data_IF_688629354080
#
_entry.id   IF_688629354080
#
_cell.length_a   1.000
_cell.length_b   1.000
_cell.length_c   1.000
_cell.angle_alpha   90.00
_cell.angle_beta   90.00
_cell.angle_gamma   90.00
#
_symmetry.space_group_name_H-M   'P 1'
#
loop_
_entity.id
_entity.type
_entity.pdbx_description
1 polymer ?
#
# COMPACT_ATOMS: atom_id res chain seq x y z
N UNK A 1 -24.17 -8.92 8.91
CA UNK A 1 -24.28 -7.88 7.57
C UNK A 1 -24.41 -6.23 8.48
N UNK A 2 -22.92 -5.41 8.20
CA UNK A 2 -22.93 -4.68 8.86
C UNK A 2 -23.82 -3.69 7.63
N UNK A 3 -24.29 -2.90 8.28
CA UNK A 3 -24.79 -1.69 7.81
C UNK A 3 -23.88 -0.42 7.34
N UNK A 4 -24.62 0.38 6.47
CA UNK A 4 -23.98 1.58 5.82
C UNK A 4 -23.48 2.75 6.41
N UNK A 5 -24.07 2.85 7.60
CA UNK A 5 -24.81 3.47 8.83
C UNK A 5 -22.89 4.00 9.89
N UNK A 6 -22.07 2.96 9.97
CA UNK A 6 -21.28 3.09 10.66
C UNK A 6 -19.72 3.49 10.43
N UNK A 7 -19.57 3.77 8.96
CA UNK A 7 -18.56 3.96 8.26
C UNK A 7 -18.81 5.48 7.84
N UNK A 8 -17.33 6.43 8.49
CA UNK A 8 -16.92 7.88 7.61
C UNK A 8 -16.53 7.62 6.50
N UNK A 9 -17.23 8.33 5.21
CA UNK A 9 -16.76 8.65 4.03
C UNK A 9 -16.71 9.91 4.09
N UNK A 10 -15.10 9.89 3.25
CA UNK A 10 -14.94 11.34 2.98
C UNK A 10 -14.22 11.07 1.40
N UNK A 11 -15.05 12.26 0.78
CA UNK A 11 -14.72 12.19 -0.65
C UNK A 11 -13.06 13.11 -1.14
N UNK A 12 -12.49 12.47 -1.60
CA UNK A 12 -11.62 13.77 -1.95
C UNK A 12 -11.45 13.38 -3.67
N UNK A 13 -12.54 14.20 -4.15
CA UNK A 13 -12.19 14.32 -5.81
C UNK A 13 -12.81 13.18 -6.77
N UNK A 14 -13.01 12.32 -5.99
CA UNK A 14 -13.11 10.84 -6.78
C UNK A 14 -12.82 9.62 -6.22
N UNK A 15 -12.33 10.09 -5.05
CA UNK A 15 -12.00 9.02 -3.81
C UNK A 15 -12.25 8.87 -2.35
N UNK A 16 -12.43 7.40 -1.92
CA UNK A 16 -13.43 7.69 -0.62
C UNK A 16 -12.43 7.23 0.58
N UNK A 17 -12.24 8.02 1.28
CA UNK A 17 -11.47 7.28 2.91
C UNK A 17 -12.93 6.51 3.79
N UNK A 18 -12.80 5.38 3.96
CA UNK A 18 -13.80 4.57 4.87
C UNK A 18 -13.07 4.15 6.19
N UNK A 19 -13.74 4.93 7.13
CA UNK A 19 -13.01 4.29 8.38
C UNK A 19 -14.19 3.60 9.34
N UNK A 20 -13.59 2.61 9.29
CA UNK A 20 -14.31 1.48 10.42
C UNK A 20 -14.19 1.54 11.67
N UNK A 21 -14.99 1.58 12.72
CA UNK A 21 -15.06 1.16 14.06
C UNK A 21 -14.41 -0.03 14.40
N UNK A 22 -14.72 -1.33 13.15
CA UNK A 22 -14.78 -2.55 13.75
C UNK A 22 -13.82 -3.24 13.19
N UNK A 23 -13.06 -2.52 11.65
CA UNK A 23 -11.85 -3.00 11.00
C UNK A 23 -12.33 -4.20 9.62
N UNK A 24 -13.68 -4.63 9.92
CA UNK A 24 -14.28 -5.44 8.55
C UNK A 24 -14.48 -4.53 7.49
N UNK A 25 -13.75 -3.79 6.67
CA UNK A 25 -14.52 -3.78 5.41
C UNK A 25 -14.47 -4.97 4.24
N UNK A 26 -15.78 -5.20 4.07
CA UNK A 26 -16.36 -5.65 3.18
C UNK A 26 -16.31 -4.95 2.20
N UNK A 27 -15.39 -5.03 0.74
CA UNK A 27 -15.15 -4.48 -0.19
C UNK A 27 -16.48 -4.53 -1.76
N UNK A 28 -17.47 -4.97 -0.78
CA UNK A 28 -18.55 -4.86 -2.03
C UNK A 28 -20.10 -3.21 -1.54
N UNK A 29 -18.54 -2.56 -2.07
CA UNK A 29 -19.13 -1.45 -2.32
C UNK A 29 -19.02 -1.04 -3.61
N UNK A 30 -19.94 -0.92 -4.71
CA UNK A 30 -20.30 -0.91 -6.12
C UNK A 30 -20.17 0.30 -6.59
N UNK A 31 -18.40 0.99 -6.04
CA UNK A 31 -17.72 2.01 -6.53
C UNK A 31 -16.27 1.55 -6.57
N UNK A 32 -15.74 1.89 -7.95
CA UNK A 32 -14.68 1.16 -8.61
C UNK A 32 -13.55 2.24 -7.78
N UNK A 33 -13.25 2.82 -6.82
CA UNK A 33 -12.86 3.58 -6.10
C UNK A 33 -11.83 3.75 -4.90
N UNK A 34 -10.76 3.99 -4.43
CA UNK A 34 -9.82 3.52 -3.67
C UNK A 34 -10.58 3.83 -1.98
N UNK A 35 -9.74 2.98 -1.39
CA UNK A 35 -10.05 2.81 0.30
C UNK A 35 -8.73 3.14 1.17
N UNK A 36 -8.98 4.20 1.44
CA UNK A 36 -7.83 3.93 2.51
C UNK A 36 -8.44 3.67 4.17
N UNK A 37 -8.19 2.56 4.63
CA UNK A 37 -8.57 1.87 6.24
C UNK A 37 -7.54 2.12 7.19
N UNK A 38 -7.79 2.85 8.29
CA UNK A 38 -7.15 2.41 9.37
C UNK A 38 -8.47 1.45 10.34
N UNK A 39 -7.66 0.83 11.07
CA UNK A 39 -7.78 -0.24 12.06
C UNK A 39 -7.16 0.15 13.51
N UNK A 40 -6.81 1.33 13.55
CA UNK A 40 -6.76 2.10 15.14
C UNK A 40 -8.45 2.28 15.62
N UNK A 41 -7.89 2.31 16.82
CA UNK A 41 -9.33 2.47 17.89
C UNK A 41 -9.90 3.85 17.16
N UNK A 42 -10.69 4.14 17.00
CA UNK A 42 -11.53 5.34 16.30
C UNK A 42 -11.34 6.46 17.48
N UNK A 43 -10.79 7.21 17.76
CA UNK A 43 -10.41 8.67 18.13
C UNK A 43 -10.46 9.82 17.81
N UNK A 44 -11.16 10.79 18.39
CA UNK A 44 -11.85 12.14 18.01
C UNK A 44 -10.15 12.44 17.27
N UNK A 45 -10.60 13.14 16.61
CA UNK A 45 -9.34 13.70 15.51
C UNK A 45 -8.88 12.84 14.40
N UNK A 46 -8.90 11.61 14.00
CA UNK A 46 -8.43 10.69 13.15
C UNK A 46 -8.63 11.09 11.70
N UNK A 47 -9.49 11.68 11.69
CA UNK A 47 -9.98 11.87 10.15
C UNK A 47 -9.17 13.53 9.52
N UNK A 48 -8.94 14.06 10.74
CA UNK A 48 -8.45 15.33 10.45
C UNK A 48 -6.75 15.02 10.63
N UNK A 49 -6.28 14.52 11.14
CA UNK A 49 -5.36 14.02 10.86
C UNK A 49 -4.77 13.13 9.70
N UNK A 50 -5.51 12.16 9.07
CA UNK A 50 -5.04 11.30 8.15
C UNK A 50 -5.21 12.93 6.52
N UNK A 51 -6.04 13.62 6.76
CA UNK A 51 -6.19 14.67 5.80
C UNK A 51 -4.95 15.23 6.25
N UNK A 52 -5.10 16.10 7.52
CA UNK A 52 -3.48 16.70 7.01
C UNK A 52 -2.01 15.91 7.03
N UNK A 53 -2.18 14.93 6.91
CA UNK A 53 -1.01 13.68 6.39
C UNK A 53 -0.99 13.42 4.83
N UNK A 54 -2.10 13.63 4.24
CA UNK A 54 -2.18 13.59 3.43
C UNK A 54 -1.99 15.00 2.14
N UNK A 55 -2.40 15.80 3.06
CA UNK A 55 -2.39 17.22 2.51
C UNK A 55 -0.77 18.06 2.76
N UNK A 56 -0.39 17.81 4.03
CA UNK A 56 0.99 18.29 3.95
C UNK A 56 2.09 17.32 3.46
N UNK A 57 1.51 16.09 2.68
CA UNK A 57 2.92 15.41 2.08
C UNK A 57 3.84 14.78 2.93
N UNK A 58 3.09 13.29 3.64
CA UNK A 58 3.81 12.11 4.15
C UNK A 58 4.22 11.48 3.26
N UNK A 59 4.81 10.39 3.61
CA UNK A 59 5.73 9.35 2.68
C UNK A 59 5.09 7.70 2.81
N UNK A 60 5.20 7.56 1.56
CA UNK A 60 4.01 6.51 1.37
C UNK A 60 4.40 5.47 0.90
N UNK A 61 4.78 4.47 1.41
CA UNK A 61 5.61 3.13 1.12
C UNK A 61 5.07 2.35 0.63
N UNK A 62 4.66 1.52 -0.85
CA UNK A 62 4.71 0.74 -2.07
C UNK A 62 5.67 -0.31 -1.42
N UNK A 63 4.73 -1.80 -0.83
CA UNK A 63 5.84 -2.86 -0.92
C UNK A 63 5.85 -4.06 -1.83
N UNK A 64 6.28 -4.68 -2.47
CA UNK A 64 6.21 -5.81 -3.26
C UNK A 64 7.22 -6.36 -4.13
N UNK A 65 7.02 -7.17 -4.56
CA UNK A 65 8.00 -8.22 -5.95
C UNK A 65 7.89 -7.53 -7.37
N UNK A 66 6.67 -6.58 -7.62
CA UNK A 66 6.80 -6.05 -8.93
C UNK A 66 6.62 -6.93 -9.80
N UNK A 67 6.62 -8.36 -9.77
CA UNK A 67 7.15 -9.33 -10.51
C UNK A 67 6.12 -9.68 -11.85
N UNK A 68 6.51 -9.53 -13.24
CA UNK A 68 5.37 -9.68 -14.05
C UNK A 68 4.87 -8.61 -14.23
N UNK A 69 5.62 -7.85 -14.22
CA UNK A 69 4.78 -6.12 -13.97
C UNK A 69 3.31 -6.17 -14.76
N UNK A 70 2.11 -6.19 -14.43
CA UNK A 70 1.18 -6.35 -15.14
C UNK A 70 -0.28 -5.30 -14.15
N UNK A 71 -1.56 -4.80 -14.88
CA UNK A 71 -2.51 -4.19 -14.73
C UNK A 71 -2.93 -3.48 -13.24
N UNK A 72 -2.26 -4.99 -12.29
CA UNK A 72 -2.80 -5.12 -10.48
C UNK A 72 -1.79 -3.71 -10.01
N UNK A 73 -0.25 -3.80 -10.58
CA UNK A 73 0.50 -3.21 -10.36
C UNK A 73 0.49 -1.49 -10.54
N UNK A 74 0.21 -1.25 -11.66
CA UNK A 74 -0.78 -0.32 -12.60
C UNK A 74 -1.66 0.68 -11.97
N UNK A 75 -2.62 0.12 -11.23
CA UNK A 75 -3.82 0.65 -10.60
C UNK A 75 -3.64 0.74 -9.23
N UNK A 76 -2.48 -0.03 -8.78
CA UNK A 76 -2.10 0.23 -7.19
C UNK A 76 -1.21 1.36 -7.16
N UNK A 77 -0.39 1.70 -8.41
CA UNK A 77 1.18 3.04 -8.77
C UNK A 77 -0.22 3.98 -9.00
N UNK A 78 -1.24 4.12 -9.63
CA UNK A 78 -1.97 5.24 -10.01
C UNK A 78 -3.18 5.64 -9.19
N UNK A 79 -3.51 4.78 -8.21
CA UNK A 79 -4.28 5.57 -7.86
C UNK A 79 -3.63 5.41 -6.15
N UNK A 80 -2.36 5.58 -5.96
CA UNK A 80 -1.59 5.86 -4.81
C UNK A 80 -1.01 7.08 -5.75
N UNK A 81 -0.43 7.77 -6.68
CA UNK A 81 0.30 8.89 -6.73
C UNK A 81 -0.96 9.92 -6.90
N UNK A 82 -2.68 9.30 -7.43
CA UNK A 82 -3.27 10.49 -7.41
C UNK A 82 -4.20 11.22 -6.20
N UNK A 83 -4.10 9.49 -5.18
CA UNK A 83 -4.80 10.01 -3.45
C UNK A 83 -3.39 10.72 -3.09
N UNK A 84 -2.35 10.54 -3.15
CA UNK A 84 -0.85 11.13 -2.39
C UNK A 84 -0.14 12.08 -3.40
N UNK A 85 -0.86 13.46 -3.55
CA UNK A 85 -0.53 14.36 -4.97
C UNK A 85 1.00 14.90 -4.43
N UNK A 86 1.42 15.37 -3.21
CA UNK A 86 2.14 15.96 -2.39
C UNK A 86 3.08 15.19 -1.71
N UNK A 87 2.74 13.88 -1.80
CA UNK A 87 3.56 12.97 -1.26
C UNK A 87 5.33 12.73 -1.39
N UNK A 88 5.39 11.83 -1.33
CA UNK A 88 7.20 11.14 -1.67
C UNK A 88 6.37 9.60 -1.42
N UNK A 89 6.79 8.95 -2.44
CA UNK A 89 6.39 7.55 -2.47
C UNK A 89 7.80 6.33 -2.55
N UNK A 90 8.09 5.70 -1.57
CA UNK A 90 9.20 4.49 -1.57
C UNK A 90 8.05 3.54 -2.32
N UNK A 91 8.66 3.05 -2.94
CA UNK A 91 9.16 1.22 -3.54
C UNK A 91 9.97 0.42 -3.10
N UNK A 92 9.37 -0.06 -2.10
CA UNK A 92 10.15 -1.45 -1.67
C UNK A 92 9.59 -2.97 -2.14
N UNK A 93 11.59 -3.00 -3.02
CA UNK A 93 10.99 -4.41 -4.61
C UNK A 93 11.86 -5.31 -3.45
N UNK A 94 11.16 -6.38 -3.21
CA UNK A 94 11.89 -7.20 -2.99
C UNK A 94 12.85 -8.03 -3.63
N UNK A 95 14.12 -8.45 -2.94
CA UNK A 95 15.40 -8.73 -3.65
C UNK A 95 15.70 -10.12 -3.59
N UNK A 96 16.55 -10.94 -4.76
CA UNK A 96 16.24 -12.48 -5.25
C UNK A 96 16.60 -13.26 -3.60
N UNK A 97 17.97 -12.58 -3.34
CA UNK A 97 18.30 -13.22 -1.66
C UNK A 97 16.84 -13.32 -0.62
N UNK A 98 16.44 -12.34 -0.92
CA UNK A 98 15.29 -12.10 0.52
C UNK A 98 14.05 -12.84 0.20
N UNK A 99 13.74 -13.15 -1.32
CA UNK A 99 13.07 -14.16 -2.03
C UNK A 99 13.26 -15.97 -1.44
N UNK A 100 14.67 -15.72 -1.68
CA UNK A 100 15.16 -17.17 -1.24
C UNK A 100 15.13 -17.74 0.21
N UNK A 101 15.24 -16.60 1.62
CA UNK A 101 15.67 -16.88 2.12
C UNK A 101 13.78 -16.64 2.78
N UNK A 102 13.00 -16.03 2.72
CA UNK A 102 11.71 -16.43 2.99
C UNK A 102 11.24 -17.97 2.60
N UNK A 103 11.97 -19.04 2.26
CA UNK A 103 11.35 -20.44 1.91
C UNK A 103 10.29 -20.39 0.64
N UNK A 104 10.75 -19.22 -0.39
CA UNK A 104 9.95 -19.51 -1.63
C UNK A 104 10.10 -20.79 -2.21
N UNK A 105 8.51 -21.52 -2.91
CA UNK A 105 9.27 -22.65 -3.49
C UNK A 105 9.99 -22.36 -4.63
N UNK A 106 11.09 -23.25 -4.93
CA UNK A 106 11.95 -23.34 -5.80
C UNK A 106 11.46 -22.91 -6.80
N UNK A 107 10.39 -24.11 -7.63
CA UNK A 107 9.06 -23.57 -8.57
C UNK A 107 9.26 -22.24 -9.13
N UNK A 108 8.68 -21.57 -7.73
CA UNK A 108 8.45 -20.32 -8.17
C UNK A 108 9.22 -19.13 -8.11
N UNK A 109 10.75 -19.34 -7.66
CA UNK A 109 11.80 -18.79 -8.08
C UNK A 109 12.40 -18.66 -8.92
N UNK A 110 12.25 -20.26 -9.83
CA UNK A 110 12.61 -20.56 -10.78
C UNK A 110 12.13 -19.64 -12.38
N UNK A 111 10.60 -18.88 -11.91
CA UNK A 111 9.54 -18.57 -12.77
C UNK A 111 9.79 -16.96 -12.83
N UNK A 112 10.59 -16.40 -11.60
CA UNK A 112 10.60 -15.16 -10.74
C UNK A 112 11.32 -14.45 -11.60
N UNK A 113 11.06 -13.01 -12.18
CA UNK A 113 12.16 -12.18 -13.23
C UNK A 113 12.78 -11.80 -11.99
N UNK A 114 14.58 -11.97 -12.34
CA UNK A 114 15.36 -11.65 -11.78
C UNK A 114 15.33 -9.84 -11.12
N UNK A 115 15.57 -9.24 -9.87
CA UNK A 115 15.52 -8.33 -9.18
C UNK A 115 15.80 -6.73 -10.24
N UNK A 116 16.66 -7.16 -11.08
CA UNK A 116 16.73 -5.90 -11.60
C UNK A 116 15.82 -5.72 -12.58
N UNK A 117 15.78 -6.85 -13.04
CA UNK A 117 14.82 -6.91 -14.27
C UNK A 117 13.07 -6.13 -13.89
N UNK A 118 12.56 -6.30 -12.30
CA UNK A 118 11.83 -5.76 -12.23
C UNK A 118 11.73 -4.44 -11.48
N UNK A 119 12.94 -3.94 -10.99
CA UNK A 119 13.07 -3.12 -10.68
C UNK A 119 13.19 -2.39 -12.61
N UNK A 120 14.09 -2.58 -13.33
CA UNK A 120 13.89 -1.68 -14.48
C UNK A 120 12.47 -1.32 -15.05
N UNK A 121 11.46 -2.66 -15.26
CA UNK A 121 10.08 -2.26 -15.48
C UNK A 121 9.65 -1.23 -14.99
N UNK A 122 9.80 -1.35 -13.17
CA UNK A 122 9.12 -0.63 -12.70
C UNK A 122 9.66 1.07 -12.99
N UNK A 123 10.70 1.37 -13.22
CA UNK A 123 11.20 3.11 -13.61
C UNK A 123 11.07 3.27 -14.80
N UNK A 124 10.93 2.52 -15.37
CA UNK A 124 10.18 2.29 -17.07
C UNK A 124 8.82 2.81 -17.22
N UNK A 125 8.02 2.00 -16.35
CA UNK A 125 6.65 2.95 -16.04
C UNK A 125 6.37 4.28 -15.26
N UNK A 126 7.46 4.40 -14.28
CA UNK A 126 7.48 5.44 -13.49
C UNK A 126 7.72 6.81 -14.43
N UNK A 127 8.58 6.65 -15.01
CA UNK A 127 9.54 7.99 -16.33
C UNK A 127 8.54 7.60 -16.99
N UNK A 128 7.15 7.10 -17.53
CA UNK A 128 6.17 7.01 -18.92
C UNK A 128 5.32 7.96 -18.09
N UNK A 129 4.81 7.93 -16.70
CA UNK A 129 3.95 8.75 -15.75
C UNK A 129 4.68 10.04 -15.67
N UNK A 130 5.63 10.55 -15.47
CA UNK A 130 6.34 11.51 -15.17
C UNK A 130 6.98 11.45 -13.61
N UNK A 131 6.81 10.79 -13.07
CA UNK A 131 6.55 10.72 -11.34
C UNK A 131 8.11 10.34 -10.89
N UNK A 132 9.50 10.71 -11.59
CA UNK A 132 10.52 10.15 -11.10
C UNK A 132 11.07 11.39 -10.00
N UNK A 133 10.54 12.27 -9.71
CA UNK A 133 11.18 13.40 -8.95
C UNK A 133 10.80 12.62 -7.58
N UNK A 134 9.53 12.28 -7.65
CA UNK A 134 8.94 11.84 -6.15
C UNK A 134 9.15 10.83 -5.83
N UNK A 135 9.65 9.79 -6.43
CA UNK A 135 9.59 8.42 -6.14
C UNK A 135 11.34 7.38 -5.95
N UNK A 136 11.34 6.96 -4.90
CA UNK A 136 12.40 6.41 -4.20
C UNK A 136 12.38 4.51 -4.80
N UNK A 137 13.00 4.13 -5.22
CA UNK A 137 13.09 2.40 -5.16
C UNK A 137 14.09 1.83 -4.38
N UNK A 138 13.94 1.33 -3.31
CA UNK A 138 14.57 0.64 -2.33
C UNK A 138 14.85 -0.97 -2.25
N UNK A 139 15.50 -1.68 -2.29
CA UNK A 139 15.61 -2.83 -2.32
C UNK A 139 15.63 -3.05 -0.57
N UNK A 140 14.21 -4.22 -0.85
CA UNK A 140 13.78 -4.67 0.42
C UNK A 140 14.25 -6.01 0.55
N UNK A 141 14.75 -6.54 2.03
CA UNK A 141 16.08 -7.61 2.29
C UNK A 141 15.41 -8.26 3.67
N UNK A 142 14.22 -7.25 4.24
CA UNK A 142 13.17 -7.66 5.46
C UNK A 142 11.72 -7.09 4.98
N UNK A 143 11.21 -8.11 6.44
CA UNK A 143 9.42 -8.22 6.23
C UNK A 143 8.67 -6.27 5.77
N UNK A 144 9.83 -5.27 6.45
CA UNK A 144 9.28 -4.12 6.46
C UNK A 144 9.78 -2.99 5.88
N UNK A 145 11.06 -3.05 5.15
CA UNK A 145 11.78 -2.13 4.66
C UNK A 145 12.02 -0.58 5.68
N UNK A 146 11.40 0.54 4.85
CA UNK A 146 11.39 1.64 4.43
C UNK A 146 9.76 2.04 5.69
N UNK A 147 9.17 1.01 5.86
CA UNK A 147 8.01 1.16 6.93
C UNK A 147 8.35 1.56 8.03
N UNK A 148 9.40 0.48 8.82
CA UNK A 148 9.87 0.93 9.70
C UNK A 148 10.76 1.68 9.96
N UNK A 149 11.84 1.50 9.15
CA UNK A 149 13.39 2.21 9.28
C UNK A 149 13.24 3.90 8.94
N UNK A 150 11.83 4.23 8.65
CA UNK A 150 11.87 5.70 8.19
C UNK A 150 10.63 6.08 9.04
N UNK A 151 10.91 7.45 9.51
CA UNK A 151 10.28 8.26 10.41
C UNK A 151 9.14 8.86 9.91
N UNK A 152 9.46 9.32 8.73
CA UNK A 152 8.65 10.29 8.17
C UNK A 152 7.18 9.72 7.33
N UNK A 153 7.53 8.26 7.02
CA UNK A 153 6.57 7.21 6.28
C UNK A 153 4.88 7.12 7.32
N UNK A 154 3.99 7.70 6.86
CA UNK A 154 2.57 8.45 7.32
C UNK A 154 1.44 7.00 6.56
N UNK A 155 1.85 6.78 5.52
CA UNK A 155 1.16 5.74 5.02
C UNK A 155 1.70 4.36 4.35
N UNK A 156 1.38 2.92 4.40
CA UNK A 156 1.87 2.35 3.66
C UNK A 156 0.59 1.32 2.72
N UNK A 157 0.96 1.45 1.47
CA UNK A 157 -0.17 0.81 0.47
C UNK A 157 0.04 -0.34 -0.03
N UNK A 158 -1.56 -0.86 -0.04
CA UNK A 158 -1.52 -2.14 -0.35
C UNK A 158 -2.56 -2.50 -1.53
N UNK A 159 -2.33 -2.92 -2.50
CA UNK A 159 -3.30 -3.54 -3.24
C UNK A 159 -4.42 -4.63 -2.55
N UNK A 160 -5.46 -4.18 -2.61
CA UNK A 160 -6.81 -5.29 -1.41
C UNK A 160 -7.66 -5.81 -2.79
N UNK A 161 -7.78 -7.01 -2.88
CA UNK A 161 -8.81 -7.82 -3.64
C UNK A 161 -10.24 -8.29 -2.37
N UNK A 162 -9.58 -7.60 -1.08
CA UNK A 162 -10.58 -8.52 -0.20
C UNK A 162 -10.43 -9.66 0.37
N UNK A 163 -9.33 -10.11 0.38
CA UNK A 163 -9.28 -11.64 0.78
C UNK A 163 -7.95 -11.15 2.03
N UNK A 164 -7.37 -10.32 1.91
CA UNK A 164 -5.88 -10.39 2.85
C UNK A 164 -5.84 -9.44 4.38
N UNK A 165 -7.44 -9.09 4.36
CA UNK A 165 -7.55 -8.03 5.72
C UNK A 165 -6.68 -8.00 6.47
N UNK A 166 -7.28 -9.52 7.33
CA UNK A 166 -6.65 -9.73 8.35
C UNK A 166 -5.21 -9.79 8.49
N UNK A 167 -4.70 -10.26 7.29
CA UNK A 167 -3.11 -10.53 7.02
C UNK A 167 -2.52 -8.66 7.14
N UNK A 168 -3.60 -8.37 6.58
CA UNK A 168 -2.95 -6.35 6.40
C UNK A 168 -2.80 -5.86 7.81
N UNK A 169 -4.47 -6.11 8.44
CA UNK A 169 -4.37 -5.76 9.90
C UNK A 169 -2.85 -6.14 10.73
N UNK A 170 -2.42 -7.47 10.40
CA UNK A 170 -1.53 -8.27 12.24
C UNK A 170 -0.13 -7.94 11.51
N UNK A 171 -0.36 -7.56 9.75
CA UNK A 171 1.31 -6.90 9.50
C UNK A 171 1.37 -5.39 9.90
N UNK A 172 0.52 -4.42 9.98
CA UNK A 172 0.10 -3.38 10.71
C UNK A 172 0.75 -3.15 11.95
N UNK A 173 -0.03 -3.53 12.27
CA UNK A 173 0.24 -3.99 14.12
C UNK A 173 1.43 -3.74 14.39
N UNK A 174 2.03 -5.09 13.92
CA UNK A 174 3.37 -5.43 14.48
C UNK A 174 4.60 -4.59 13.73
N UNK A 175 4.28 -4.13 12.52
CA UNK A 175 5.31 -2.73 11.62
C UNK A 175 4.79 -1.89 12.96
N UNK A 176 3.90 -1.19 13.36
CA UNK A 176 3.63 -0.33 14.14
C UNK A 176 4.46 -0.08 15.32
N UNK A 177 4.40 -1.49 15.93
CA UNK A 177 4.84 -1.40 17.18
C UNK A 177 6.39 -1.57 16.65
N UNK A 178 6.77 -1.97 16.11
CA UNK A 178 8.38 -1.81 15.73
C UNK A 178 8.68 -0.41 15.37
N UNK A 179 8.19 0.74 15.03
CA UNK A 179 8.34 2.11 14.92
C UNK A 179 8.33 2.35 16.08
N UNK A 180 6.71 2.49 17.13
CA UNK A 180 7.05 2.95 18.60
C UNK A 180 7.53 2.75 18.74
N UNK A 181 9.02 1.25 19.00
CA UNK A 181 9.80 0.86 19.68
C UNK A 181 11.33 1.77 19.48
N UNK A 182 11.12 2.73 18.39
CA UNK A 182 12.14 3.31 17.84
C UNK A 182 11.69 5.11 18.19
N UNK A 183 10.62 5.28 18.88
CA UNK A 183 10.16 6.76 18.88
C UNK A 183 9.35 7.08 17.65
N UNK A 184 9.26 6.41 16.22
CA UNK A 184 8.62 6.74 15.17
C UNK A 184 6.95 6.84 15.58
N UNK A 185 6.39 8.02 14.36
CA UNK A 185 4.97 7.88 14.59
C UNK A 185 4.78 6.55 14.09
N UNK A 186 3.11 5.88 14.25
CA UNK A 186 2.23 4.97 13.70
C UNK A 186 1.91 5.59 12.23
N UNK A 187 2.58 4.61 11.29
CA UNK A 187 1.57 4.47 10.03
C UNK A 187 0.57 4.11 9.80
N UNK A 188 -0.67 4.84 8.76
CA UNK A 188 -1.34 4.52 8.56
C UNK A 188 -1.50 3.25 7.08
N UNK A 189 -2.86 2.10 6.90
CA UNK A 189 -2.78 1.32 5.27
C UNK A 189 -3.55 2.38 5.10
N UNK A 190 -3.37 2.02 3.62
CA UNK A 190 -4.27 2.46 2.39
C UNK A 190 -4.04 1.62 1.21
N UNK A 191 -5.60 1.43 1.31
CA UNK A 191 -5.85 0.02 0.38
C UNK A 191 -6.47 0.40 -0.68
N UNK A 192 -5.96 0.22 -1.85
CA UNK A 192 -6.19 0.43 -2.96
C UNK A 192 -7.04 -1.04 -4.01
N UNK A 193 -8.60 -1.01 -3.98
CA UNK A 193 -9.20 -1.31 -4.72
C UNK A 193 -8.47 -2.12 -5.94
N UNK A 194 -8.01 -3.72 -5.93
CA UNK A 194 -8.28 -4.16 -7.31
C UNK A 194 -9.00 -4.94 -7.79
N UNK A 195 -9.86 -4.20 -8.06
CA UNK A 195 -10.82 -4.77 -9.10
C UNK A 195 -10.34 -5.44 -10.64
N UNK A 196 -9.72 -6.83 -10.49
CA UNK A 196 -9.45 -6.76 -11.56
C UNK A 196 -10.53 -7.79 -12.31
N UNK A 197 -11.32 -7.50 -13.34
CA UNK A 197 -12.59 -8.33 -13.88
C UNK A 197 -11.56 -9.67 -14.09
N UNK A 198 -12.68 -10.54 -13.83
CA UNK A 198 -12.35 -12.27 -14.28
C UNK A 198 -11.82 -12.75 -15.39
N UNK A 199 -12.20 -11.76 -16.45
CA UNK A 199 -11.66 -11.91 -18.05
C UNK A 199 -10.04 -11.43 -18.33
N UNK A 200 -9.10 -10.88 -17.40
CA UNK A 200 -8.37 -10.24 -17.91
C UNK A 200 -6.50 -10.77 -17.31
N UNK A 201 -7.05 -12.03 -17.17
CA UNK A 201 -5.40 -13.07 -16.99
C UNK A 201 -5.39 -13.49 -18.70
N UNK A 202 -4.28 -12.72 -18.91
CA UNK A 202 -3.49 -13.04 -20.18
C UNK A 202 -3.21 -14.84 -20.26
#
# INVERSE_FOLDING_TARGET
MYSNSDFKILDFGGFYLFISPTGVLSPYIPTQKPVIVSEYEYHDGIVDEIKNLIESGSYVVIRGSFDHFHRGHILLIDSCTNIFPNSKIIFNVSTDDYNIRRGQRKEFLNRMQPYRVRVDTLKEYLSRIGMTERIEIIPLEDAYGELVFNPDVGFNAFGNDGKYLKDIRSNMEIANNLRNSKGFPSAYPALIPLLMTVKERL
#
